data_IF_983761862131
#
_entry.id   IF_983761862131
#
_cell.length_a   1.000
_cell.length_b   1.000
_cell.length_c   1.000
_cell.angle_alpha   90.00
_cell.angle_beta   90.00
_cell.angle_gamma   90.00
#
_symmetry.space_group_name_H-M   'P 1'
#
loop_
_entity.id
_entity.type
_entity.pdbx_description
1 polymer ?
#
# COMPACT_ATOMS: atom_id res chain seq x y z
N UNK A 1 -0.39 21.06 -26.73
CA UNK A 1 -0.67 20.74 -25.14
C UNK A 1 -0.87 19.06 -25.42
N UNK A 2 -0.11 19.07 -23.69
CA UNK A 2 -0.34 17.12 -23.83
C UNK A 2 -2.50 16.94 -23.32
N UNK A 3 -2.56 16.08 -24.37
CA UNK A 3 -3.79 15.50 -24.13
C UNK A 3 -3.56 14.64 -22.95
N UNK A 4 -3.54 14.88 -21.52
CA UNK A 4 -3.49 13.98 -20.94
C UNK A 4 -4.12 12.63 -20.89
N UNK A 5 -5.31 12.31 -21.59
CA UNK A 5 -6.19 11.14 -22.33
C UNK A 5 -6.28 10.83 -23.79
N UNK A 6 -6.45 10.05 -24.10
CA UNK A 6 -6.22 9.62 -25.39
C UNK A 6 -7.88 8.66 -25.28
N UNK A 7 -8.20 9.28 -26.83
CA UNK A 7 -9.72 8.60 -27.19
C UNK A 7 -9.53 6.76 -27.45
N UNK A 8 -8.53 6.24 -27.14
CA UNK A 8 -8.04 5.09 -27.04
C UNK A 8 -8.31 4.38 -25.47
N UNK A 9 -7.96 5.44 -24.63
CA UNK A 9 -7.91 5.33 -22.88
C UNK A 9 -9.51 5.30 -22.66
N UNK A 10 -10.36 6.47 -23.18
CA UNK A 10 -11.55 6.38 -23.13
C UNK A 10 -12.41 4.99 -22.83
N UNK A 11 -12.24 4.20 -24.05
CA UNK A 11 -12.71 3.03 -24.45
C UNK A 11 -12.05 2.06 -22.92
N UNK A 12 -11.02 2.28 -22.64
CA UNK A 12 -10.69 0.94 -21.41
C UNK A 12 -11.42 1.48 -20.54
N UNK A 13 -11.02 2.86 -20.03
CA UNK A 13 -11.60 3.38 -18.90
C UNK A 13 -13.30 2.53 -18.62
N UNK A 14 -13.99 2.77 -19.76
CA UNK A 14 -15.41 2.71 -19.67
C UNK A 14 -15.68 1.45 -19.79
N UNK A 15 -14.87 0.67 -20.31
CA UNK A 15 -14.66 -0.91 -20.44
C UNK A 15 -14.54 -1.46 -18.39
N UNK A 16 -13.63 -0.45 -17.98
CA UNK A 16 -13.24 -0.93 -16.27
C UNK A 16 -14.57 -0.46 -15.32
N UNK A 17 -15.55 0.61 -15.97
CA UNK A 17 -16.76 1.19 -15.36
C UNK A 17 -18.05 0.30 -15.58
N UNK A 18 -18.02 -0.61 -16.64
CA UNK A 18 -18.93 -1.88 -16.76
C UNK A 18 -19.87 -0.89 -18.01
N UNK A 19 -19.25 -0.02 -19.16
CA UNK A 19 -19.95 -0.05 -20.21
C UNK A 19 -19.45 -1.13 -21.49
N UNK A 20 -20.67 -2.03 -21.56
CA UNK A 20 -20.24 -2.98 -22.42
C UNK A 20 -20.59 -2.38 -23.80
N UNK A 21 -21.32 -1.32 -24.63
CA UNK A 21 -21.52 -1.18 -25.61
C UNK A 21 -20.06 -0.40 -26.20
N UNK A 22 -19.78 -0.53 -27.35
CA UNK A 22 -18.83 -0.20 -28.24
C UNK A 22 -18.98 1.39 -28.61
N UNK A 23 -17.74 1.91 -28.45
CA UNK A 23 -17.87 3.42 -28.24
C UNK A 23 -17.18 3.74 -29.84
N UNK A 24 -17.96 4.64 -30.57
CA UNK A 24 -17.40 4.83 -31.49
C UNK A 24 -16.33 6.01 -31.51
N UNK A 25 -15.54 6.10 -32.60
CA UNK A 25 -14.08 7.17 -32.65
C UNK A 25 -14.59 8.62 -32.40
N UNK A 26 -15.27 8.97 -32.88
CA UNK A 26 -16.01 10.14 -32.35
C UNK A 26 -16.61 10.82 -31.04
N UNK A 27 -17.34 9.50 -30.61
CA UNK A 27 -17.83 10.02 -29.27
C UNK A 27 -16.31 9.90 -28.09
N UNK A 28 -15.53 8.72 -28.28
CA UNK A 28 -14.27 8.76 -27.34
C UNK A 28 -13.91 10.41 -27.80
N UNK A 29 -13.51 10.91 -28.67
CA UNK A 29 -13.11 12.19 -29.18
C UNK A 29 -13.88 13.25 -28.22
N UNK A 30 -15.19 13.22 -27.97
CA UNK A 30 -15.96 13.89 -27.40
C UNK A 30 -15.69 13.79 -26.18
N UNK A 31 -15.72 12.73 -25.45
CA UNK A 31 -15.76 12.41 -23.98
C UNK A 31 -14.35 12.85 -23.61
N UNK A 32 -13.08 12.40 -24.39
CA UNK A 32 -11.57 13.50 -24.03
C UNK A 32 -11.99 14.58 -24.20
N UNK A 33 -12.62 15.59 -24.67
CA UNK A 33 -13.16 16.94 -24.67
C UNK A 33 -13.91 17.21 -23.63
N UNK A 34 -14.91 16.62 -22.75
CA UNK A 34 -15.51 16.73 -21.71
C UNK A 34 -15.10 16.57 -20.33
N UNK A 35 -13.84 15.35 -20.45
CA UNK A 35 -13.17 15.37 -19.58
C UNK A 35 -12.34 15.83 -19.26
N UNK A 36 -12.03 16.76 -20.17
CA UNK A 36 -10.50 18.49 -20.01
C UNK A 36 -11.59 19.69 -19.65
N UNK A 37 -12.87 19.60 -19.78
CA UNK A 37 -13.75 20.61 -19.70
C UNK A 37 -14.09 20.49 -18.03
N UNK A 38 -14.16 19.25 -17.46
CA UNK A 38 -14.96 18.72 -16.07
C UNK A 38 -13.37 19.19 -15.58
N UNK A 39 -12.62 18.42 -15.59
CA UNK A 39 -11.02 18.64 -14.54
C UNK A 39 -10.68 20.38 -14.46
N UNK A 40 -10.79 21.02 -15.33
CA UNK A 40 -10.67 22.30 -14.95
C UNK A 40 -11.71 23.12 -14.29
N UNK A 41 -12.93 22.32 -14.58
CA UNK A 41 -13.98 22.40 -13.31
C UNK A 41 -13.55 22.14 -12.11
N UNK A 42 -13.18 21.06 -11.74
CA UNK A 42 -12.96 20.47 -10.36
C UNK A 42 -11.91 21.23 -10.14
N UNK A 43 -10.44 21.54 -11.11
CA UNK A 43 -9.17 22.13 -10.74
C UNK A 43 -9.66 23.63 -9.72
N UNK A 44 -10.69 24.45 -10.48
CA UNK A 44 -11.36 25.50 -9.67
C UNK A 44 -11.74 25.22 -9.00
N UNK A 45 -13.07 24.51 -8.52
CA UNK A 45 -13.85 24.06 -7.22
C UNK A 45 -12.78 23.63 -5.96
N UNK A 46 -11.50 22.46 -6.50
CA UNK A 46 -10.56 22.71 -5.21
C UNK A 46 -9.46 23.55 -4.79
N UNK A 47 -9.50 24.63 -5.92
CA UNK A 47 -8.56 25.43 -5.49
C UNK A 47 -9.29 26.80 -4.36
N UNK A 48 -10.96 27.06 -4.90
CA UNK A 48 -11.63 27.93 -3.92
C UNK A 48 -12.02 27.58 -3.13
N UNK A 49 -12.28 26.19 -2.74
CA UNK A 49 -12.33 25.19 -0.98
C UNK A 49 -10.88 25.46 -0.40
N UNK A 50 -9.61 25.35 -1.24
CA UNK A 50 -8.39 25.27 -0.71
C UNK A 50 -7.92 26.50 -0.14
N UNK A 51 -8.73 28.09 -0.91
CA UNK A 51 -8.09 29.18 -0.71
C UNK A 51 -9.65 29.69 0.29
N UNK A 52 -10.28 29.16 0.48
CA UNK A 52 -11.69 29.44 1.62
C UNK A 52 -11.08 28.93 3.03
N UNK A 53 -10.76 27.72 2.91
CA UNK A 53 -10.29 26.75 4.09
C UNK A 53 -8.61 27.72 4.60
N UNK A 54 -7.63 27.91 3.62
CA UNK A 54 -6.32 28.60 4.17
C UNK A 54 -6.16 29.83 2.71
N UNK A 55 -6.68 30.57 3.19
CA UNK A 55 -6.37 32.05 2.17
C UNK A 55 -4.61 31.74 2.05
N UNK A 56 -4.20 32.03 0.75
CA UNK A 56 -2.54 32.44 0.73
C UNK A 56 -1.87 31.20 0.13
N UNK A 57 -3.01 29.63 0.68
CA UNK A 57 -1.78 28.91 -0.53
C UNK A 57 -1.77 28.65 -1.70
N UNK A 58 -0.44 28.43 -2.18
CA UNK A 58 0.26 28.43 -3.30
C UNK A 58 0.24 27.10 -3.94
N UNK A 59 -0.21 26.12 -3.08
CA UNK A 59 -0.56 24.83 -3.99
C UNK A 59 -1.91 23.88 -3.73
N UNK A 60 -2.42 23.56 -4.61
CA UNK A 60 -3.74 22.95 -4.29
C UNK A 60 -3.70 21.70 -3.49
N UNK A 61 -4.75 21.85 -2.51
CA UNK A 61 -4.73 20.55 -1.55
C UNK A 61 -6.11 20.12 -1.93
N UNK A 62 -6.29 19.12 -0.89
CA UNK A 62 -7.61 18.08 -1.08
C UNK A 62 -8.11 18.38 0.32
N UNK A 63 -9.40 19.49 0.13
CA UNK A 63 -9.73 19.68 1.45
C UNK A 63 -10.80 18.79 2.17
N UNK A 64 -10.77 17.57 1.77
CA UNK A 64 -11.51 16.23 1.72
C UNK A 64 -11.03 15.09 2.81
N UNK A 65 -9.54 15.38 2.73
CA UNK A 65 -9.21 14.45 3.46
C UNK A 65 -8.80 13.93 4.99
N UNK A 66 -9.76 13.51 5.81
CA UNK A 66 -10.05 12.97 6.90
C UNK A 66 -9.38 12.27 7.93
N UNK A 67 -8.24 11.95 7.57
CA UNK A 67 -6.91 11.34 7.95
C UNK A 67 -6.02 11.91 8.97
N UNK A 68 -4.99 11.13 9.91
CA UNK A 68 -3.97 12.36 10.51
C UNK A 68 -3.62 12.97 9.68
N UNK A 69 -3.26 14.61 10.00
CA UNK A 69 -2.99 15.48 9.16
C UNK A 69 -1.34 15.09 8.24
N UNK A 70 -1.31 14.46 7.63
CA UNK A 70 -0.52 14.59 6.32
C UNK A 70 1.08 15.24 7.01
N UNK A 71 1.04 16.80 6.81
CA UNK A 71 1.94 17.80 6.52
C UNK A 71 2.47 18.08 8.02
N UNK A 72 1.21 17.86 9.12
CA UNK A 72 1.51 18.32 10.85
C UNK A 72 2.27 16.99 11.01
N UNK A 73 2.23 15.87 10.64
CA UNK A 73 2.90 14.31 11.07
C UNK A 73 4.44 14.81 10.58
N UNK A 74 4.82 15.21 9.51
CA UNK A 74 5.96 15.15 8.79
C UNK A 74 6.56 16.15 9.74
N UNK A 75 6.15 17.45 9.85
CA UNK A 75 6.80 18.68 10.88
C UNK A 75 7.07 18.25 12.18
N UNK A 76 6.31 17.27 12.94
CA UNK A 76 6.76 16.70 14.32
C UNK A 76 7.97 15.49 13.91
N UNK A 77 8.16 14.82 12.88
CA UNK A 77 8.40 13.63 12.65
C UNK A 77 10.20 14.42 12.37
N UNK A 78 10.24 15.70 11.56
CA UNK A 78 11.75 16.49 11.18
C UNK A 78 12.17 17.08 12.59
N UNK A 79 11.20 17.59 13.16
CA UNK A 79 11.59 18.09 14.41
C UNK A 79 12.45 16.81 15.64
N UNK A 80 11.85 15.50 15.49
CA UNK A 80 12.37 14.59 16.54
C UNK A 80 13.33 13.57 15.32
N UNK A 81 14.48 13.90 14.30
CA UNK A 81 15.48 13.38 13.94
C UNK A 81 16.47 13.58 14.20
N UNK A 82 17.37 13.03 14.94
CA UNK A 82 18.70 13.93 15.46
C UNK A 82 19.68 13.39 14.43
N UNK A 83 19.84 11.64 13.84
CA UNK A 83 20.94 11.36 13.20
C UNK A 83 20.49 11.87 11.34
N UNK A 84 19.38 11.95 10.75
CA UNK A 84 19.06 11.67 9.14
C UNK A 84 18.62 13.70 9.36
N UNK A 85 18.79 13.59 8.18
CA UNK A 85 18.40 15.05 7.75
C UNK A 85 17.31 15.21 7.46
N UNK A 86 16.19 14.18 7.18
CA UNK A 86 15.11 14.17 6.31
C UNK A 86 14.05 13.32 6.54
N UNK A 87 13.03 13.41 6.54
CA UNK A 87 11.67 12.53 6.60
C UNK A 87 10.96 12.47 4.96
N UNK A 88 11.19 11.24 4.90
CA UNK A 88 10.43 10.59 3.77
C UNK A 88 9.06 10.80 3.62
N UNK A 89 8.02 10.42 2.08
CA UNK A 89 6.72 10.62 2.33
C UNK A 89 6.27 9.44 3.13
N UNK A 90 6.86 7.97 2.62
CA UNK A 90 6.64 6.53 3.12
C UNK A 90 6.69 6.73 4.78
N UNK A 91 7.59 7.37 5.40
CA UNK A 91 7.47 7.48 6.53
C UNK A 91 6.68 7.98 7.37
N UNK A 92 6.32 9.26 6.72
CA UNK A 92 4.93 9.87 7.48
C UNK A 92 3.61 8.89 7.28
N UNK A 93 3.33 8.33 6.00
CA UNK A 93 2.59 7.70 5.52
C UNK A 93 2.29 6.29 6.77
N UNK A 94 3.79 5.93 7.15
CA UNK A 94 3.53 4.39 8.20
C UNK A 94 3.18 5.16 9.53
N UNK A 95 4.36 6.19 9.55
CA UNK A 95 4.05 7.14 11.37
C UNK A 95 2.21 6.86 11.53
N UNK A 96 1.42 7.62 10.53
CA UNK A 96 -0.10 8.42 10.42
C UNK A 96 -0.51 6.47 10.71
N UNK A 97 -0.31 5.53 9.83
CA UNK A 97 -1.13 4.36 9.86
C UNK A 97 -0.55 4.03 11.45
N UNK A 98 0.44 3.67 11.88
CA UNK A 98 1.16 3.11 13.44
C UNK A 98 0.40 3.96 14.45
N UNK A 99 0.60 5.60 14.12
CA UNK A 99 -0.91 6.54 15.08
C UNK A 99 -2.20 6.31 15.04
N UNK A 100 -2.97 5.95 14.11
CA UNK A 100 -3.97 5.20 13.77
C UNK A 100 -4.47 4.60 14.38
N UNK A 101 -3.64 3.24 14.44
CA UNK A 101 -3.97 2.15 15.02
C UNK A 101 -3.55 2.19 16.48
N UNK A 102 -2.78 2.60 17.03
CA UNK A 102 -2.65 2.83 18.02
C UNK A 102 -4.27 3.48 19.04
N UNK A 103 -3.95 4.76 18.13
CA UNK A 103 -5.23 5.30 18.29
C UNK A 103 -6.45 4.64 18.74
N UNK A 104 -6.54 3.79 17.75
CA UNK A 104 -8.28 3.04 17.50
C UNK A 104 -7.65 2.09 18.86
N UNK A 105 -6.69 1.71 19.24
CA UNK A 105 -6.84 0.24 19.92
C UNK A 105 -6.93 0.66 21.59
N UNK A 106 -6.11 2.17 21.98
CA UNK A 106 -6.25 2.70 23.24
C UNK A 106 -7.94 3.34 23.68
N UNK A 107 -8.61 3.73 22.33
CA UNK A 107 -9.83 3.98 22.22
C UNK A 107 -11.04 2.85 22.29
N UNK A 108 -10.46 1.65 21.99
CA UNK A 108 -11.15 0.41 22.24
C UNK A 108 -10.96 0.06 23.50
N UNK A 109 -9.85 0.09 23.58
CA UNK A 109 -9.60 -0.61 25.33
C UNK A 109 -10.26 0.72 26.28
N UNK A 110 -10.39 2.11 26.23
CA UNK A 110 -10.84 2.99 27.17
C UNK A 110 -12.81 2.59 26.55
N UNK A 111 -12.98 2.48 25.93
CA UNK A 111 -14.46 2.16 25.42
C UNK A 111 -14.91 0.63 26.35
N UNK A 112 -14.13 -0.37 26.12
CA UNK A 112 -14.76 -1.81 27.15
C UNK A 112 -14.85 -0.99 28.43
N UNK A 113 -13.65 -0.07 29.65
CA UNK A 113 -13.54 -0.07 30.50
C UNK A 113 -14.52 0.96 30.83
N UNK A 114 -15.22 2.08 29.85
CA UNK A 114 -16.55 2.57 29.97
C UNK A 114 -17.69 1.67 29.86
N UNK A 115 -17.87 0.69 29.19
CA UNK A 115 -18.92 -0.29 28.65
C UNK A 115 -19.12 -1.39 30.45
N UNK A 116 -18.13 -1.50 30.65
CA UNK A 116 -17.95 -2.37 32.09
C UNK A 116 -18.41 -1.65 33.13
N UNK A 117 -18.25 -0.04 33.18
CA UNK A 117 -18.91 0.53 34.10
C UNK A 117 -20.55 1.36 33.78
N UNK A 118 -20.98 1.08 32.29
CA UNK A 118 -22.03 1.00 31.92
C UNK A 118 -22.41 2.56 31.74
N UNK A 119 -21.55 3.70 31.27
CA UNK A 119 -21.39 4.43 31.20
C UNK A 119 -21.29 4.85 29.58
N UNK A 120 -22.09 5.73 28.76
CA UNK A 120 -22.10 5.92 27.49
C UNK A 120 -20.92 7.11 26.92
N UNK A 121 -19.85 7.71 27.51
CA UNK A 121 -18.68 8.48 27.68
C UNK A 121 -17.29 8.00 28.12
N UNK A 122 -16.21 7.87 27.36
CA UNK A 122 -15.32 7.68 27.46
C UNK A 122 -14.68 8.73 28.77
N UNK A 123 -13.59 8.72 29.32
CA UNK A 123 -13.52 9.42 30.25
C UNK A 123 -12.00 9.57 31.07
N UNK A 124 -11.24 10.13 31.17
CA UNK A 124 -9.98 9.65 32.08
C UNK A 124 -9.67 8.68 32.63
N UNK A 125 -10.41 8.58 33.41
CA UNK A 125 -10.20 7.08 34.26
C UNK A 125 -10.21 5.62 33.32
N UNK A 126 -11.17 5.75 32.05
CA UNK A 126 -10.85 4.66 31.40
C UNK A 126 -10.27 4.71 30.69
N UNK A 127 -9.10 5.40 30.45
CA UNK A 127 -7.66 5.38 29.73
C UNK A 127 -7.05 4.70 31.23
N UNK A 128 -6.75 3.32 31.09
CA UNK A 128 -6.10 2.76 31.78
C UNK A 128 -4.50 3.55 31.48
N UNK A 129 -3.80 3.84 33.23
CA UNK A 129 -2.20 4.27 32.55
C UNK A 129 -1.37 3.48 32.18
N UNK A 130 -1.74 2.91 31.16
CA UNK A 130 -0.08 1.89 30.71
C UNK A 130 0.31 3.11 29.94
N UNK A 131 1.21 4.03 30.64
CA UNK A 131 2.13 4.79 30.47
C UNK A 131 2.99 3.50 30.60
N UNK A 132 3.73 2.59 29.12
CA UNK A 132 4.33 2.27 28.90
C UNK A 132 6.00 3.00 29.66
N UNK A 133 6.22 2.15 30.44
CA UNK A 133 7.68 2.67 30.93
C UNK A 133 8.55 2.25 29.93
N UNK A 134 9.40 3.18 29.31
CA UNK A 134 10.52 2.90 28.76
C UNK A 134 11.49 1.77 29.86
N UNK A 135 11.82 0.75 29.09
CA UNK A 135 12.81 -0.45 29.77
C UNK A 135 11.87 -1.55 30.13
N UNK A 136 11.63 -2.13 28.98
CA UNK A 136 12.28 -3.36 28.61
C UNK A 136 11.51 -4.15 27.02
N UNK A 137 12.42 -4.16 26.54
CA UNK A 137 12.89 -5.19 25.57
C UNK A 137 13.55 -6.09 25.78
N UNK A 138 12.65 -6.96 26.53
CA UNK A 138 13.06 -8.22 26.93
C UNK A 138 12.42 -9.22 26.10
N UNK A 139 12.82 -10.32 25.22
CA UNK A 139 12.59 -11.15 24.62
C UNK A 139 12.43 -11.81 25.85
N UNK A 140 11.26 -12.65 25.76
CA UNK A 140 10.39 -14.14 26.63
C UNK A 140 9.86 -14.53 25.81
N UNK A 141 10.65 -15.31 24.88
CA UNK A 141 10.51 -16.56 24.95
C UNK A 141 9.31 -17.38 25.96
N UNK A 142 8.55 -17.70 25.00
CA UNK A 142 7.20 -18.75 25.51
C UNK A 142 7.14 -19.88 24.90
N UNK A 143 7.56 -20.92 25.45
CA UNK A 143 7.06 -22.19 24.96
C UNK A 143 6.22 -22.59 25.08
N UNK A 144 4.53 -22.96 24.40
CA UNK A 144 3.98 -23.86 24.57
C UNK A 144 4.12 -24.61 23.68
N UNK A 145 4.51 -25.98 24.00
CA UNK A 145 4.64 -26.87 23.60
C UNK A 145 3.27 -27.87 23.44
N UNK A 146 2.72 -28.26 22.25
CA UNK A 146 1.81 -29.23 21.66
C UNK A 146 2.25 -30.00 20.69
N UNK A 147 3.25 -31.02 20.89
CA UNK A 147 3.06 -32.59 20.57
C UNK A 147 3.34 -32.28 18.77
N UNK A 148 4.44 -32.35 18.32
CA UNK A 148 5.10 -33.16 16.74
C UNK A 148 3.69 -34.25 16.63
N UNK A 149 3.02 -34.10 14.97
CA UNK A 149 3.58 -35.65 13.86
C UNK A 149 4.36 -34.64 12.98
N UNK A 150 5.51 -35.30 12.73
CA UNK A 150 6.65 -35.28 12.05
C UNK A 150 6.36 -35.72 10.42
N UNK A 151 6.86 -34.33 9.59
CA UNK A 151 7.10 -34.75 8.48
C UNK A 151 8.36 -33.43 8.29
N UNK A 152 9.50 -34.65 8.44
CA UNK A 152 10.91 -33.97 7.92
C UNK A 152 10.58 -33.90 6.71
N UNK A 153 11.25 -32.70 6.38
CA UNK A 153 12.14 -32.63 4.80
C UNK A 153 12.54 -31.23 5.04
N UNK A 154 14.05 -31.11 5.09
CA UNK A 154 15.24 -30.01 5.00
C UNK A 154 14.87 -28.60 4.39
N UNK A 155 15.34 -27.55 5.01
CA UNK A 155 15.52 -26.30 4.09
C UNK A 155 14.37 -25.26 5.13
N UNK A 156 14.06 -24.78 5.99
CA UNK A 156 13.19 -23.50 6.01
C UNK A 156 13.63 -22.82 7.28
N UNK A 157 14.19 -21.42 6.40
CA UNK A 157 14.41 -20.23 7.47
C UNK A 157 13.16 -19.70 7.88
N UNK A 158 11.63 -19.59 8.31
CA UNK A 158 11.17 -18.99 8.09
C UNK A 158 11.15 -17.45 8.43
N UNK A 159 11.37 -16.81 6.89
CA UNK A 159 11.27 -15.24 7.25
C UNK A 159 9.84 -14.66 7.02
N UNK A 160 9.96 -14.67 8.22
CA UNK A 160 8.52 -13.75 9.40
C UNK A 160 8.19 -12.39 9.03
N UNK A 161 9.03 -11.44 8.75
CA UNK A 161 9.21 -10.07 8.26
C UNK A 161 9.64 -9.54 6.80
N UNK A 162 8.75 -8.48 6.05
CA UNK A 162 9.21 -8.20 5.02
C UNK A 162 10.16 -6.56 5.53
N UNK A 163 11.11 -6.77 5.01
CA UNK A 163 12.38 -5.71 5.39
C UNK A 163 13.35 -5.77 3.83
N UNK A 164 13.53 -4.76 3.28
CA UNK A 164 14.67 -4.52 2.00
C UNK A 164 15.55 -5.22 2.49
N UNK A 165 16.11 -5.55 3.76
CA UNK A 165 17.26 -6.24 4.06
C UNK A 165 17.05 -7.96 3.35
N UNK A 166 15.67 -8.33 3.94
CA UNK A 166 15.13 -9.76 3.57
C UNK A 166 15.03 -9.92 2.07
N UNK A 167 14.57 -9.08 1.56
CA UNK A 167 14.49 -9.08 0.08
C UNK A 167 15.80 -8.97 -0.76
N UNK A 168 17.10 -8.58 -0.12
CA UNK A 168 18.36 -8.63 -0.86
C UNK A 168 18.67 -9.65 -0.42
N UNK A 169 18.45 -10.12 0.82
CA UNK A 169 19.21 -11.53 1.26
C UNK A 169 18.66 -12.63 0.57
N UNK A 170 16.92 -12.67 0.37
CA UNK A 170 16.28 -13.60 -1.03
C UNK A 170 16.98 -13.66 -2.14
N UNK A 171 17.35 -12.36 -2.84
CA UNK A 171 18.04 -12.26 -4.09
C UNK A 171 19.73 -12.96 -3.95
N UNK A 172 20.44 -12.68 -2.91
CA UNK A 172 21.57 -13.41 -2.80
C UNK A 172 21.38 -14.66 -2.98
N UNK A 173 20.52 -15.26 -2.00
CA UNK A 173 20.37 -16.43 -2.41
C UNK A 173 20.40 -17.38 -3.63
N UNK A 174 19.28 -16.53 -4.35
CA UNK A 174 18.34 -17.12 -5.54
C UNK A 174 19.23 -17.10 -6.62
N UNK A 175 20.19 -15.84 -6.99
CA UNK A 175 20.87 -15.58 -8.07
C UNK A 175 22.50 -14.95 -7.89
N UNK A 176 22.53 -14.59 -6.64
CA UNK A 176 24.00 -13.89 -6.28
C UNK A 176 24.48 -12.55 -6.87
N UNK A 177 23.21 -11.92 -7.39
CA UNK A 177 23.27 -10.41 -8.15
C UNK A 177 23.11 -9.17 -7.10
N UNK A 178 23.33 -8.34 -7.47
CA UNK A 178 23.18 -7.14 -6.67
C UNK A 178 21.64 -7.00 -6.78
N UNK A 179 20.91 -6.13 -6.16
CA UNK A 179 19.36 -5.30 -6.28
C UNK A 179 19.62 -4.23 -5.91
N UNK A 180 19.35 -3.15 -6.49
CA UNK A 180 19.81 -1.92 -6.47
C UNK A 180 18.50 -1.32 -5.31
N UNK A 181 18.94 -0.31 -4.46
CA UNK A 181 17.71 -0.09 -3.55
C UNK A 181 16.38 0.55 -4.36
N UNK A 182 16.34 1.67 -5.31
CA UNK A 182 15.23 1.91 -5.80
C UNK A 182 14.60 0.61 -6.86
N UNK A 183 15.37 -0.87 -7.01
CA UNK A 183 14.25 -1.73 -6.99
C UNK A 183 13.65 -2.37 -6.11
N UNK A 184 14.31 -2.38 -5.11
CA UNK A 184 13.74 -2.73 -3.88
C UNK A 184 12.49 -2.05 -3.60
N UNK A 185 12.47 -0.67 -3.65
CA UNK A 185 11.01 0.04 -3.33
C UNK A 185 10.35 0.09 -4.36
N UNK A 186 10.24 0.07 -5.64
CA UNK A 186 9.40 -0.44 -6.42
C UNK A 186 9.21 -1.33 -6.41
N UNK A 187 9.80 -2.78 -5.77
CA UNK A 187 9.02 -3.85 -5.88
C UNK A 187 8.20 -3.96 -4.76
N UNK A 188 8.18 -3.13 -3.91
CA UNK A 188 6.97 -2.88 -2.60
C UNK A 188 5.59 -2.27 -2.83
N UNK A 189 6.29 -1.30 -3.66
CA UNK A 189 5.63 -0.48 -4.42
C UNK A 189 4.08 -1.26 -4.93
N UNK A 190 5.07 -1.67 -6.45
CA UNK A 190 4.60 -2.42 -6.77
C UNK A 190 3.06 -3.72 -5.86
N UNK A 191 3.90 -4.64 -5.29
CA UNK A 191 2.83 -5.87 -4.19
C UNK A 191 2.06 -5.07 -3.58
N UNK A 192 1.96 -3.84 -2.84
CA UNK A 192 0.77 -3.20 -2.31
C UNK A 192 -0.36 -2.63 -3.09
N UNK A 193 0.29 -2.46 -4.30
CA UNK A 193 -0.83 -1.68 -5.59
C UNK A 193 -1.74 -3.21 -6.08
N UNK A 194 -0.83 -4.11 -5.93
CA UNK A 194 -1.72 -5.18 -6.82
C UNK A 194 -2.36 -6.23 -5.63
N UNK A 195 -1.58 -5.88 -4.21
CA UNK A 195 -2.29 -6.33 -3.42
C UNK A 195 -3.82 -5.23 -2.75
N UNK A 196 -3.94 -3.73 -3.04
CA UNK A 196 -5.10 -3.10 -2.62
C UNK A 196 -5.89 -3.85 -4.24
N UNK A 197 -5.55 -3.70 -5.39
CA UNK A 197 -6.15 -4.30 -6.64
C UNK A 197 -6.89 -5.10 -6.39
N UNK A 198 -6.19 -6.28 -6.25
CA UNK A 198 -7.01 -7.62 -6.10
C UNK A 198 -8.35 -7.71 -4.44
N UNK A 199 -7.82 -6.76 -3.24
CA UNK A 199 -8.64 -6.83 -2.32
C UNK A 199 -10.31 -5.92 -2.89
N UNK A 200 -9.97 -4.83 -3.95
CA UNK A 200 -10.93 -3.99 -4.56
C UNK A 200 -11.73 -5.16 -5.19
N UNK A 201 -10.96 -5.77 -5.95
CA UNK A 201 -11.57 -7.14 -7.16
C UNK A 201 -12.21 -7.55 -6.15
N UNK A 202 -12.01 -8.18 -5.17
CA UNK A 202 -12.77 -9.69 -4.82
C UNK A 202 -13.64 -8.72 -3.60
N UNK A 203 -13.80 -7.66 -3.17
CA UNK A 203 -14.82 -7.04 -2.93
C UNK A 203 -15.92 -6.56 -3.62
N UNK A 204 -15.54 -5.89 -4.74
CA UNK A 204 -16.63 -6.06 -5.59
C UNK A 204 -17.23 -7.14 -6.45
N UNK A 205 -16.53 -8.22 -6.78
CA UNK A 205 -16.80 -9.56 -7.04
C UNK A 205 -17.70 -10.39 -6.36
N UNK A 206 -17.47 -10.17 -4.54
CA UNK A 206 -18.29 -10.56 -3.47
C UNK A 206 -19.57 -10.07 -3.64
N UNK A 207 -19.55 -8.70 -3.61
CA UNK A 207 -20.80 -7.85 -4.03
C UNK A 207 -22.37 -7.97 -5.06
N UNK A 208 -21.51 -8.34 -6.24
CA UNK A 208 -21.91 -8.50 -7.48
C UNK A 208 -22.42 -9.93 -7.93
N UNK A 209 -21.88 -11.03 -6.66
CA UNK A 209 -21.82 -12.53 -6.74
C UNK A 209 -21.77 -13.75 -8.49
N UNK A 210 -20.51 -12.99 -8.37
CA UNK A 210 -19.91 -13.50 -9.91
C UNK A 210 -19.06 -14.82 -9.41
N UNK A 211 -19.25 -15.80 -9.09
CA UNK A 211 -18.41 -16.61 -8.48
C UNK A 211 -17.14 -17.34 -9.43
N UNK A 212 -17.03 -17.16 -10.59
CA UNK A 212 -16.00 -17.29 -11.42
C UNK A 212 -15.27 -15.94 -10.94
N UNK A 213 -15.47 -14.62 -11.19
CA UNK A 213 -14.99 -13.57 -10.85
C UNK A 213 -14.07 -13.79 -9.50
N UNK A 214 -14.67 -14.54 -8.74
CA UNK A 214 -14.36 -14.34 -6.90
C UNK A 214 -13.27 -15.62 -7.47
N UNK A 215 -13.61 -16.81 -7.84
CA UNK A 215 -12.12 -17.56 -8.02
C UNK A 215 -10.97 -17.20 -8.59
N UNK A 216 -11.15 -16.59 -9.22
CA UNK A 216 -10.03 -15.98 -10.42
C UNK A 216 -9.26 -15.07 -9.45
N UNK A 217 -9.95 -14.15 -8.93
CA UNK A 217 -9.35 -13.28 -7.29
C UNK A 217 -8.90 -14.22 -6.61
N UNK A 218 -9.22 -15.53 -5.97
CA UNK A 218 -9.10 -16.06 -4.96
C UNK A 218 -7.89 -16.61 -5.45
N UNK A 219 -7.43 -17.33 -6.62
CA UNK A 219 -6.41 -18.00 -7.18
C UNK A 219 -5.31 -16.69 -7.39
N UNK A 220 -5.44 -15.47 -7.90
CA UNK A 220 -4.51 -14.27 -7.85
C UNK A 220 -4.29 -14.25 -6.34
N UNK A 221 -4.91 -14.38 -5.49
CA UNK A 221 -4.30 -13.65 -4.11
C UNK A 221 -3.42 -15.05 -3.06
N UNK A 222 -3.49 -16.40 -3.94
CA UNK A 222 -3.02 -16.94 -3.50
C UNK A 222 -1.36 -16.93 -3.83
N UNK A 223 -1.23 -16.94 -5.43
CA UNK A 223 -0.34 -16.04 -5.90
C UNK A 223 0.59 -15.08 -5.51
N UNK A 224 -0.41 -14.19 -5.07
CA UNK A 224 0.53 -12.53 -4.13
C UNK A 224 0.64 -13.09 -2.78
N UNK A 225 0.42 -14.15 -2.38
CA UNK A 225 1.48 -14.66 -1.35
C UNK A 225 2.91 -13.98 -1.18
N UNK A 226 2.97 -12.86 -0.75
CA UNK A 226 3.90 -12.17 -0.37
C UNK A 226 5.20 -12.56 -0.63
N UNK A 227 5.83 -13.54 0.18
CA UNK A 227 7.05 -14.12 0.16
C UNK A 227 7.37 -15.24 -1.76
N UNK A 228 6.38 -15.81 -1.81
CA UNK A 228 6.40 -16.47 -3.08
C UNK A 228 6.09 -15.34 -4.16
N UNK A 229 5.40 -14.47 -3.95
CA UNK A 229 5.57 -13.50 -5.13
C UNK A 229 6.61 -12.66 -5.57
N UNK A 230 7.59 -12.37 -4.32
CA UNK A 230 8.57 -11.87 -4.09
C UNK A 230 9.70 -12.44 -4.58
N UNK A 231 9.69 -13.67 -4.56
CA UNK A 231 10.89 -14.80 -5.02
C UNK A 231 10.50 -14.83 -6.76
N UNK A 232 8.84 -15.10 -7.16
CA UNK A 232 9.45 -15.07 -8.87
C UNK A 232 9.13 -13.98 -9.22
N UNK A 233 8.72 -12.48 -8.78
CA UNK A 233 9.13 -11.35 -9.92
C UNK A 233 11.07 -11.30 -9.25
N UNK A 234 11.12 -11.73 -8.16
CA UNK A 234 13.16 -11.60 -8.12
C UNK A 234 13.57 -12.72 -9.23
N UNK A 235 13.24 -13.66 -9.58
CA UNK A 235 13.40 -14.85 -10.51
C UNK A 235 13.84 -13.95 -11.89
N UNK A 236 12.37 -13.49 -12.03
CA UNK A 236 12.23 -13.13 -13.50
C UNK A 236 12.73 -12.21 -13.74
N UNK A 237 13.16 -10.71 -13.15
CA UNK A 237 14.18 -10.00 -12.93
C UNK A 237 15.23 -10.29 -12.85
N UNK A 238 15.76 -11.15 -12.61
CA UNK A 238 17.30 -11.97 -12.83
C UNK A 238 17.47 -12.12 -13.82
N UNK A 239 16.64 -13.04 -14.61
CA UNK A 239 16.67 -13.54 -15.92
C UNK A 239 16.94 -12.34 -17.10
N UNK A 240 15.80 -11.46 -16.81
CA UNK A 240 16.02 -10.26 -17.62
C UNK A 240 17.40 -9.59 -17.85
N UNK A 241 17.58 -9.38 -16.66
CA UNK A 241 19.02 -8.64 -16.33
C UNK A 241 20.04 -9.45 -16.96
N UNK A 242 19.97 -10.42 -16.61
CA UNK A 242 20.72 -11.82 -17.52
C UNK A 242 21.38 -11.85 -18.61
N UNK A 243 19.80 -11.83 -19.62
CA UNK A 243 19.58 -11.44 -20.52
C UNK A 243 19.89 -9.83 -21.63
N UNK A 244 19.79 -8.88 -20.34
CA UNK A 244 20.56 -7.65 -21.07
C UNK A 244 22.07 -7.25 -20.88
N UNK A 245 22.69 -8.52 -20.12
CA UNK A 245 23.89 -8.22 -19.59
C UNK A 245 24.29 -7.29 -18.17
N UNK A 246 23.22 -7.14 -17.75
CA UNK A 246 23.39 -6.49 -16.47
C UNK A 246 23.76 -6.93 -15.18
N UNK A 247 24.92 -6.85 -14.54
CA UNK A 247 25.41 -7.08 -13.47
C UNK A 247 24.65 -7.06 -12.08
N UNK A 248 23.20 -6.21 -12.24
CA UNK A 248 22.49 -5.51 -10.93
C UNK A 248 21.38 -5.91 -11.73
N UNK A 249 20.38 -5.77 -10.55
CA UNK A 249 18.62 -5.75 -10.78
C UNK A 249 17.94 -4.50 -10.52
N UNK A 250 17.68 -3.73 -11.46
CA UNK A 250 17.16 -2.31 -11.74
C UNK A 250 15.74 -2.50 -11.46
N UNK A 251 15.30 -1.11 -11.66
CA UNK A 251 13.52 -0.99 -11.50
C UNK A 251 13.08 -1.24 -12.89
N UNK A 252 13.60 -1.14 -13.94
CA UNK A 252 12.99 -1.28 -15.20
C UNK A 252 12.71 -2.83 -15.56
N UNK A 253 14.19 -3.71 -15.15
CA UNK A 253 13.80 -5.07 -15.11
C UNK A 253 12.66 -5.95 -14.28
N UNK A 254 12.29 -4.55 -13.08
CA UNK A 254 11.28 -5.61 -12.32
C UNK A 254 9.55 -5.39 -12.79
N UNK A 255 9.38 -3.65 -13.35
CA UNK A 255 8.01 -3.26 -13.85
C UNK A 255 7.47 -4.06 -14.81
N UNK A 256 8.50 -4.81 -15.76
CA UNK A 256 8.23 -5.41 -16.53
C UNK A 256 8.01 -6.80 -16.64
N UNK A 257 8.10 -7.15 -15.75
CA UNK A 257 7.49 -8.28 -15.62
C UNK A 257 6.10 -8.61 -15.27
N UNK A 258 5.38 -9.78 -15.64
CA UNK A 258 3.87 -9.92 -15.16
C UNK A 258 3.74 -10.41 -14.03
N UNK A 259 3.10 -9.84 -13.12
CA UNK A 259 2.87 -9.99 -11.34
C UNK A 259 2.13 -11.77 -11.83
N UNK A 260 1.20 -12.03 -12.16
CA UNK A 260 0.95 -13.23 -12.15
C UNK A 260 1.55 -14.49 -13.00
N UNK A 261 2.21 -14.40 -13.42
CA UNK A 261 3.61 -15.51 -14.60
C UNK A 261 3.51 -16.45 -13.28
#
# INVERSE_FOLDING_TARGET
>A
MAKPWAPSHVSEVAKGLGVDHRISGEVKEKLVEMLHLRLKQITREMEEETLLNEPGKKTLSDPNRTRLGFSRTRGLMIEEIENVESVSSAAVVNANEILENYLKNSLLSAAEEADNERVGTIKIRHMSSKTTSSDNIQQTETSLNESSEEVSISNGQKIESLSPVNIKNIMKQLSGKKLDNDAVEELLLLYYDYASDLEYNLQKNIQQGDLSSIKNSLEKYEKLMMLGWMRRILKSASEKADYENSNSIKIEHIVAIDPWS
#
